data_IF_144676835022
#
_entry.id   IF_144676835022
#
_cell.length_a   1.000
_cell.length_b   1.000
_cell.length_c   1.000
_cell.angle_alpha   90.00
_cell.angle_beta   90.00
_cell.angle_gamma   90.00
#
_symmetry.space_group_name_H-M   'P 1'
#
loop_
_entity.id
_entity.type
_entity.pdbx_description
1 polymer ?
#
# COMPACT_ATOMS: atom_id res chain seq x y z
N UNK A 1 -72.70 33.70 27.46
CA UNK A 1 -71.60 32.85 26.48
C UNK A 1 -70.36 32.49 26.78
N UNK A 2 -70.01 31.47 27.24
CA UNK A 2 -68.70 31.10 28.38
C UNK A 2 -67.85 30.05 27.24
N UNK A 3 -66.40 30.41 26.52
CA UNK A 3 -65.55 29.95 26.26
C UNK A 3 -65.00 29.24 26.70
N UNK A 4 -64.93 27.77 26.69
CA UNK A 4 -63.94 26.57 26.66
C UNK A 4 -62.79 26.24 25.88
N UNK A 5 -61.77 26.70 26.83
CA UNK A 5 -60.81 26.61 26.25
C UNK A 5 -59.56 25.35 26.26
N UNK A 6 -59.95 24.50 25.34
CA UNK A 6 -58.68 23.13 25.25
C UNK A 6 -57.29 22.97 25.57
N UNK A 7 -56.89 23.11 26.78
CA UNK A 7 -55.37 22.30 27.08
C UNK A 7 -55.04 21.02 26.49
N UNK A 8 -54.10 21.08 25.59
CA UNK A 8 -53.46 19.73 25.06
C UNK A 8 -52.86 19.52 25.85
N UNK A 9 -52.48 18.31 26.58
CA UNK A 9 -51.76 17.87 27.49
C UNK A 9 -50.61 17.06 26.57
N UNK A 10 -49.69 17.70 27.21
CA UNK A 10 -48.14 17.55 26.75
C UNK A 10 -47.76 15.68 27.40
N UNK A 11 -47.22 15.35 26.02
CA UNK A 11 -46.90 13.87 26.20
C UNK A 11 -45.23 13.64 26.79
N UNK A 12 -45.05 13.56 27.76
CA UNK A 12 -43.90 12.93 29.05
C UNK A 12 -42.67 12.51 28.05
N UNK A 13 -41.35 12.71 27.21
CA UNK A 13 -40.41 12.27 27.06
C UNK A 13 -40.03 10.90 27.50
N UNK A 14 -39.67 10.25 26.79
CA UNK A 14 -39.03 9.02 27.03
C UNK A 14 -37.64 9.06 27.69
N UNK A 15 -36.90 8.21 28.47
CA UNK A 15 -35.44 8.66 28.74
C UNK A 15 -34.80 8.73 27.84
N UNK A 16 -33.29 9.72 27.71
CA UNK A 16 -32.83 10.01 26.33
C UNK A 16 -31.40 8.59 26.46
N UNK A 17 -31.01 8.29 25.52
CA UNK A 17 -30.26 7.35 25.22
C UNK A 17 -29.09 7.48 25.45
N UNK A 18 -28.15 6.94 26.17
CA UNK A 18 -26.96 7.84 26.58
C UNK A 18 -25.87 8.02 25.44
N UNK A 19 -26.29 9.09 24.06
CA UNK A 19 -25.37 9.67 22.65
C UNK A 19 -24.25 9.61 23.13
N UNK A 20 -23.35 8.97 22.94
CA UNK A 20 -21.92 9.02 22.50
C UNK A 20 -22.52 9.59 21.15
N UNK A 21 -21.84 10.62 21.13
CA UNK A 21 -22.42 11.64 20.05
C UNK A 21 -21.18 11.29 19.04
N UNK A 22 -21.91 10.41 17.60
CA UNK A 22 -20.77 10.42 16.80
C UNK A 22 -20.08 11.16 16.70
N UNK A 23 -18.28 11.22 16.42
CA UNK A 23 -17.51 12.69 16.12
C UNK A 23 -17.84 13.32 14.60
N UNK A 24 -18.28 14.60 15.32
CA UNK A 24 -18.35 15.42 13.61
C UNK A 24 -18.00 15.15 12.42
N UNK A 25 -18.38 14.87 11.65
CA UNK A 25 -17.76 14.64 10.27
C UNK A 25 -17.01 15.36 10.08
N UNK A 26 -17.32 16.60 9.91
CA UNK A 26 -16.55 18.14 9.77
C UNK A 26 -15.66 18.41 10.06
N UNK A 27 -15.73 18.48 11.92
CA UNK A 27 -14.61 18.20 12.37
C UNK A 27 -13.48 17.04 12.37
N UNK A 28 -13.41 16.07 12.16
CA UNK A 28 -12.75 14.67 12.17
C UNK A 28 -12.05 14.98 10.61
N UNK A 29 -12.70 15.50 9.26
CA UNK A 29 -12.09 15.98 8.30
C UNK A 29 -10.69 17.10 8.83
N UNK A 30 -10.88 17.86 9.62
CA UNK A 30 -9.59 18.97 9.81
C UNK A 30 -8.69 17.93 11.46
N UNK A 31 -9.19 16.95 11.32
CA UNK A 31 -8.12 16.65 12.65
C UNK A 31 -6.83 16.46 12.12
N UNK A 32 -6.14 16.95 13.11
CA UNK A 32 -4.27 17.08 13.01
C UNK A 32 -3.95 15.80 12.38
N UNK A 33 -4.37 14.15 12.72
CA UNK A 33 -4.04 12.86 12.19
C UNK A 33 -4.13 13.60 10.33
N UNK A 34 -4.67 14.22 9.99
CA UNK A 34 -4.77 13.93 8.38
C UNK A 34 -3.90 15.15 8.16
N UNK A 35 -2.89 15.19 8.16
CA UNK A 35 -1.85 16.63 8.25
C UNK A 35 -0.77 16.15 8.67
N UNK A 36 0.42 16.43 7.66
CA UNK A 36 1.96 16.57 7.95
C UNK A 36 1.88 17.83 9.23
N UNK A 37 3.32 17.73 9.83
CA UNK A 37 4.26 16.18 10.25
C UNK A 37 2.91 14.89 10.93
N UNK A 38 2.15 15.28 11.61
CA UNK A 38 0.93 14.02 12.47
C UNK A 38 0.97 12.88 11.86
N UNK A 39 0.78 12.89 10.28
CA UNK A 39 0.26 11.67 9.57
C UNK A 39 1.26 10.54 9.21
N UNK A 40 2.62 11.43 9.45
CA UNK A 40 3.31 10.59 9.10
C UNK A 40 4.43 9.94 10.04
N UNK A 41 4.03 9.74 10.99
CA UNK A 41 3.92 9.41 12.61
C UNK A 41 2.70 8.47 13.19
N UNK A 42 1.34 8.92 12.80
CA UNK A 42 0.10 7.71 12.82
C UNK A 42 0.56 6.33 12.91
N UNK A 43 -0.59 5.88 14.25
CA UNK A 43 -0.14 4.16 13.98
C UNK A 43 -1.79 3.92 12.99
N UNK A 44 -1.30 2.61 12.86
CA UNK A 44 -3.06 1.97 12.15
C UNK A 44 -3.50 1.83 13.50
N UNK A 45 -3.84 2.17 14.97
CA UNK A 45 -4.74 1.69 15.62
C UNK A 45 -5.32 3.25 15.42
N UNK A 46 -4.32 4.27 15.47
CA UNK A 46 -5.31 5.83 15.49
C UNK A 46 -5.83 6.10 13.95
N UNK A 47 -5.36 5.57 12.87
CA UNK A 47 -6.11 5.40 11.68
C UNK A 47 -7.25 4.42 11.55
N UNK A 48 -7.22 3.46 11.90
CA UNK A 48 -8.17 2.48 11.94
C UNK A 48 -9.60 3.07 13.22
N UNK A 49 -8.99 3.71 14.43
CA UNK A 49 -10.67 4.03 15.46
C UNK A 49 -11.13 4.91 14.35
N UNK A 50 -11.08 5.60 13.30
CA UNK A 50 -12.77 6.45 12.81
C UNK A 50 -12.69 5.15 11.19
N UNK A 51 -11.52 4.66 10.75
CA UNK A 51 -11.61 4.14 9.35
C UNK A 51 -11.84 2.51 9.38
N UNK A 52 -12.39 1.84 10.43
CA UNK A 52 -12.20 0.35 10.61
C UNK A 52 -13.23 0.06 9.15
N UNK A 53 -13.68 0.28 8.48
CA UNK A 53 -14.61 0.48 7.59
C UNK A 53 -13.60 -0.07 6.35
N UNK A 54 -12.66 0.44 6.11
CA UNK A 54 -11.58 -0.38 5.35
C UNK A 54 -11.26 -2.12 5.16
N UNK A 55 -11.38 -2.64 6.31
CA UNK A 55 -10.75 -3.71 6.85
C UNK A 55 -12.18 -4.62 6.75
N UNK A 56 -13.15 -4.14 7.33
CA UNK A 56 -14.43 -5.05 8.12
C UNK A 56 -15.48 -5.34 6.67
N UNK A 57 -15.22 -4.64 5.64
CA UNK A 57 -15.83 -5.31 4.62
C UNK A 57 -14.98 -6.34 3.98
N UNK A 58 -15.55 -7.68 3.30
CA UNK A 58 -14.99 -8.85 2.75
C UNK A 58 -15.73 -8.87 1.22
N UNK A 59 -15.16 -9.48 0.22
CA UNK A 59 -15.91 -9.76 -1.10
C UNK A 59 -17.12 -10.64 -1.05
N UNK A 60 -18.23 -10.42 -1.34
CA UNK A 60 -19.61 -11.17 -1.58
C UNK A 60 -18.80 -12.35 -1.76
N UNK A 61 -19.67 -13.53 -1.16
CA UNK A 61 -19.28 -15.15 -1.73
C UNK A 61 -20.22 -14.92 -3.21
N UNK A 62 -21.10 -14.35 -3.91
CA UNK A 62 -21.80 -14.14 -5.41
C UNK A 62 -22.09 -12.88 -5.59
N UNK A 63 -21.73 -12.21 -6.75
CA UNK A 63 -22.38 -11.32 -7.31
C UNK A 63 -23.86 -11.01 -7.57
N UNK A 64 -24.10 -10.13 -7.49
CA UNK A 64 -25.67 -9.73 -8.05
C UNK A 64 -25.98 -10.75 -9.23
N UNK A 65 -25.04 -10.88 -9.79
CA UNK A 65 -25.57 -11.60 -11.20
C UNK A 65 -24.95 -13.18 -11.23
N UNK A 66 -25.42 -13.62 -9.90
CA UNK A 66 -24.67 -15.08 -9.96
C UNK A 66 -23.07 -15.36 -9.98
N UNK A 67 -22.11 -14.94 -10.20
CA UNK A 67 -21.17 -15.10 -10.41
C UNK A 67 -20.59 -15.55 -9.06
N UNK A 68 -20.01 -16.71 -8.76
CA UNK A 68 -19.04 -17.26 -7.46
C UNK A 68 -17.57 -16.42 -7.03
N UNK A 69 -17.47 -15.82 -6.41
CA UNK A 69 -16.31 -14.96 -5.90
C UNK A 69 -15.16 -16.17 -6.70
N UNK A 70 -15.29 -17.77 -5.48
CA UNK A 70 -14.67 -18.93 -5.82
C UNK A 70 -13.81 -19.20 -7.01
N UNK A 71 -14.78 -18.67 -8.01
CA UNK A 71 -15.05 -19.12 -9.57
C UNK A 71 -14.27 -18.15 -10.53
N UNK A 72 -14.08 -16.75 -9.65
CA UNK A 72 -13.42 -15.79 -10.31
C UNK A 72 -11.54 -15.71 -9.92
N UNK A 73 -10.88 -15.33 -10.68
CA UNK A 73 -9.71 -15.28 -10.37
C UNK A 73 -9.30 -14.20 -11.75
N UNK A 74 -8.73 -12.84 -11.14
CA UNK A 74 -8.15 -11.52 -11.45
C UNK A 74 -6.60 -12.38 -12.45
N UNK A 75 -6.60 -11.37 -13.47
CA UNK A 75 -5.16 -12.22 -14.07
C UNK A 75 -3.59 -12.06 -13.53
N UNK A 76 -3.72 -10.83 -12.16
CA UNK A 76 -2.67 -10.85 -11.91
C UNK A 76 -2.80 -11.80 -10.45
N UNK A 77 -3.48 -12.70 -10.45
CA UNK A 77 -3.81 -13.51 -8.84
C UNK A 77 -3.78 -15.18 -9.41
N UNK A 78 -3.13 -15.12 -10.62
CA UNK A 78 -2.43 -16.77 -11.22
C UNK A 78 -1.20 -17.14 -10.67
N UNK A 79 -0.17 -16.65 -10.12
CA UNK A 79 0.86 -17.28 -9.14
C UNK A 79 0.85 -17.84 -8.21
N UNK A 80 1.26 -18.80 -8.00
CA UNK A 80 1.56 -19.95 -6.84
C UNK A 80 1.27 -18.97 -5.66
N UNK A 81 1.95 -18.27 -5.27
CA UNK A 81 1.73 -16.92 -4.20
C UNK A 81 0.77 -16.06 -3.85
N UNK A 82 -0.32 -16.48 -4.95
CA UNK A 82 -1.45 -16.02 -4.42
C UNK A 82 -2.80 -17.31 -4.09
N UNK A 83 -2.73 -16.94 -2.71
CA UNK A 83 -3.86 -18.04 -1.88
C UNK A 83 -5.02 -17.02 -1.33
N UNK A 84 -5.93 -18.34 -0.63
CA UNK A 84 -6.80 -17.69 -0.27
C UNK A 84 -8.01 -17.28 -0.95
N UNK A 85 -9.06 -16.60 -0.23
CA UNK A 85 -9.87 -16.24 -1.02
C UNK A 85 -10.02 -15.25 -1.63
N UNK A 86 -10.56 -14.47 -2.31
CA UNK A 86 -10.85 -13.14 -3.00
C UNK A 86 -10.97 -12.22 -1.73
N UNK A 87 -10.18 -10.99 -1.48
CA UNK A 87 -10.24 -10.16 -0.57
C UNK A 87 -10.55 -8.68 -0.97
N UNK A 88 -10.69 -7.70 -0.24
CA UNK A 88 -10.74 -5.94 -0.76
C UNK A 88 -9.19 -5.70 -0.53
N UNK A 89 -9.35 -4.48 -1.32
CA UNK A 89 -7.44 -3.82 -1.52
C UNK A 89 -6.95 -3.86 -0.20
N UNK A 90 -7.34 -3.11 0.89
CA UNK A 90 -7.04 -2.76 1.90
C UNK A 90 -6.76 -4.15 2.40
N UNK A 91 -7.57 -5.43 2.55
CA UNK A 91 -7.13 -6.46 3.72
C UNK A 91 -6.18 -7.03 2.72
N UNK A 92 -6.32 -6.94 0.95
CA UNK A 92 -5.40 -8.17 0.58
C UNK A 92 -3.68 -7.51 0.91
N UNK A 93 -3.47 -6.27 1.25
CA UNK A 93 -2.17 -5.29 1.70
C UNK A 93 -2.06 -5.17 3.28
N UNK A 94 -2.71 -5.31 3.63
CA UNK A 94 -2.62 -5.40 5.40
C UNK A 94 -2.71 -6.78 6.55
N UNK A 95 -4.01 -7.70 5.98
CA UNK A 95 -4.44 -8.08 7.03
C UNK A 95 -4.09 -9.98 6.24
N UNK A 96 -4.03 -10.48 4.99
CA UNK A 96 -3.84 -11.59 4.39
C UNK A 96 -2.50 -12.01 4.65
N UNK A 97 -2.50 -13.44 5.18
CA UNK A 97 -0.89 -14.26 5.17
C UNK A 97 -0.11 -13.90 4.56
N UNK A 98 -0.12 -13.42 3.17
CA UNK A 98 1.00 -13.48 2.33
C UNK A 98 1.13 -12.07 2.74
N UNK A 99 0.58 -11.19 3.11
CA UNK A 99 0.86 -9.85 3.51
C UNK A 99 1.36 -9.27 4.78
N UNK A 100 0.89 -9.99 5.73
CA UNK A 100 1.32 -10.37 7.52
C UNK A 100 3.11 -10.62 7.15
N UNK A 101 3.00 -11.52 6.03
CA UNK A 101 4.49 -12.68 6.19
C UNK A 101 5.67 -11.68 5.38
N UNK A 102 5.31 -11.39 4.34
CA UNK A 102 5.97 -10.42 3.38
C UNK A 102 6.29 -8.72 3.35
N UNK A 103 4.98 -8.09 4.63
CA UNK A 103 5.08 -6.83 4.09
C UNK A 103 4.81 -6.00 5.57
N UNK A 104 5.74 -5.02 5.59
CA UNK A 104 5.21 -4.47 7.14
C UNK A 104 4.33 -2.62 6.51
N UNK A 105 3.53 -2.96 5.56
CA UNK A 105 2.85 -1.62 5.27
C UNK A 105 1.77 -1.43 6.48
N UNK A 106 1.66 -0.24 6.09
CA UNK A 106 0.84 0.72 7.44
C UNK A 106 -0.25 1.74 6.72
N UNK A 107 -1.43 2.00 7.67
CA UNK A 107 -2.26 3.44 7.01
C UNK A 107 -1.04 4.32 6.12
N UNK A 108 -0.30 4.78 6.93
CA UNK A 108 0.50 6.26 6.32
C UNK A 108 1.75 5.55 5.58
N UNK A 109 1.77 4.14 4.73
CA UNK A 109 3.23 3.50 3.76
C UNK A 109 1.82 4.39 2.52
N UNK A 110 0.92 4.48 2.64
CA UNK A 110 0.42 4.87 1.27
C UNK A 110 -0.53 6.15 1.54
N UNK A 111 -0.97 6.60 2.49
CA UNK A 111 -1.53 7.69 3.33
C UNK A 111 -0.75 8.64 3.59
N UNK A 112 -0.13 9.62 2.70
CA UNK A 112 0.32 10.81 3.33
C UNK A 112 -0.17 12.55 4.32
N UNK A 113 -1.59 12.38 4.25
CA UNK A 113 -2.79 13.01 4.59
C UNK A 113 -2.97 13.85 3.18
N UNK A 114 -4.54 14.38 3.07
CA UNK A 114 -5.23 15.31 2.26
C UNK A 114 -5.52 16.10 3.32
N UNK A 115 -4.95 17.81 2.51
CA UNK A 115 -5.69 19.17 3.28
C UNK A 115 -6.97 19.04 2.27
N UNK A 116 -8.46 19.44 2.97
CA UNK A 116 -9.27 19.46 1.90
C UNK A 116 -9.05 20.63 0.75
N UNK A 117 -8.31 21.96 1.53
CA UNK A 117 -8.10 23.18 0.35
C UNK A 117 -6.81 22.83 -0.60
N UNK A 118 -6.40 21.81 -0.91
CA UNK A 118 -5.48 21.17 -1.28
C UNK A 118 -6.22 20.69 -2.64
N UNK A 119 -7.45 20.26 -2.27
CA UNK A 119 -8.42 19.45 -4.02
C UNK A 119 -8.60 20.58 -5.43
N UNK A 120 -8.45 22.05 -5.25
CA UNK A 120 -8.29 22.58 -6.15
C UNK A 120 -6.70 23.34 -6.41
N UNK A 121 -6.30 23.12 -7.40
CA UNK A 121 -4.85 23.71 -7.97
C UNK A 121 -5.39 25.26 -7.72
N UNK A 122 -4.02 25.44 -7.38
CA UNK A 122 -3.41 27.18 -7.19
C UNK A 122 -4.40 27.56 -5.85
N UNK A 123 -5.13 26.67 -4.81
CA UNK A 123 -5.87 27.32 -4.08
C UNK A 123 -5.50 28.05 -2.69
N UNK A 124 -4.16 27.51 -2.70
CA UNK A 124 -2.76 28.24 -1.35
C UNK A 124 -1.72 28.43 -1.73
N UNK A 125 -0.42 29.57 -1.06
CA UNK A 125 0.43 29.67 -1.65
C UNK A 125 1.19 28.68 -1.24
N UNK A 126 1.16 27.54 -0.45
CA UNK A 126 1.68 26.38 -0.43
C UNK A 126 1.70 25.19 -1.50
N UNK A 127 -0.20 25.57 -1.73
CA UNK A 127 -0.57 24.06 -2.57
C UNK A 127 0.47 23.75 -3.89
N UNK A 128 1.22 22.68 -3.41
CA UNK A 128 1.82 22.53 -5.14
C UNK A 128 3.18 22.29 -5.32
N UNK A 129 3.13 23.31 -4.20
CA UNK A 129 5.48 23.33 -4.51
C UNK A 129 5.60 21.76 -4.57
N UNK A 130 6.17 21.65 -5.71
CA UNK A 130 6.95 20.59 -5.98
C UNK A 130 6.06 19.49 -6.68
N UNK A 131 4.85 19.87 -7.99
CA UNK A 131 4.11 18.90 -8.40
C UNK A 131 2.46 19.09 -8.18
N UNK A 132 1.47 18.07 -8.79
CA UNK A 132 0.15 17.95 -8.78
C UNK A 132 0.04 16.85 -8.43
N UNK A 133 -0.48 15.84 -7.47
CA UNK A 133 -0.97 14.46 -6.83
C UNK A 133 -3.07 15.19 -7.32
N UNK A 134 -3.38 15.03 -8.36
CA UNK A 134 -4.80 14.74 -8.12
C UNK A 134 -5.59 13.90 -7.18
N UNK A 135 -6.30 14.35 -6.03
CA UNK A 135 -6.62 13.91 -4.98
C UNK A 135 -6.07 13.26 -3.92
N UNK A 136 -5.18 13.62 -3.09
CA UNK A 136 -4.38 13.59 -2.32
C UNK A 136 -4.80 12.73 -0.93
N UNK A 137 -4.84 11.40 -1.38
CA UNK A 137 -5.18 10.66 -0.29
C UNK A 137 -4.11 9.30 -0.70
N UNK A 138 -3.25 9.07 -1.71
CA UNK A 138 -2.16 8.40 -1.80
C UNK A 138 -1.75 8.64 -3.73
N UNK A 139 -0.49 8.97 -3.39
CA UNK A 139 0.09 9.36 -4.62
C UNK A 139 0.57 7.87 -4.72
N UNK A 140 -0.44 7.28 -5.84
CA UNK A 140 0.31 5.89 -6.56
C UNK A 140 1.30 6.02 -7.53
N UNK A 141 1.61 6.95 -8.20
CA UNK A 141 3.13 7.05 -8.86
C UNK A 141 4.61 6.18 -7.65
N UNK A 142 4.00 7.14 -6.43
CA UNK A 142 5.42 6.89 -5.44
C UNK A 142 5.04 5.45 -4.91
N UNK A 143 3.96 4.95 -4.69
CA UNK A 143 3.58 3.99 -4.00
C UNK A 143 2.79 2.91 -4.49
N UNK A 144 2.01 2.63 -5.35
CA UNK A 144 1.70 1.79 -6.44
C UNK A 144 2.26 1.10 -7.04
N UNK A 145 3.35 1.49 -7.90
CA UNK A 145 4.35 1.70 -8.95
C UNK A 145 5.10 0.59 -8.43
N UNK A 146 5.84 1.30 -7.15
CA UNK A 146 6.82 0.14 -6.74
C UNK A 146 6.51 -1.00 -6.59
N UNK A 147 5.29 -1.56 -6.40
CA UNK A 147 5.13 -2.88 -6.34
C UNK A 147 4.20 -3.47 -7.55
N UNK A 148 3.71 -2.73 -8.24
CA UNK A 148 2.64 -3.22 -9.44
C UNK A 148 3.26 -2.52 -10.56
N UNK A 149 4.50 -2.11 -10.81
CA UNK A 149 5.02 -1.74 -11.79
C UNK A 149 5.40 -3.25 -12.69
N UNK A 150 6.20 -2.77 -14.42
CA UNK A 150 6.25 -4.19 -14.62
C UNK A 150 7.86 -4.44 -14.52
N UNK A 151 8.03 -5.57 -14.82
CA UNK A 151 9.78 -6.33 -14.71
C UNK A 151 10.17 -5.84 -15.57
N UNK A 152 11.28 -4.86 -15.11
CA UNK A 152 12.23 -4.67 -16.22
C UNK A 152 13.56 -5.82 -16.74
N UNK A 153 12.78 -6.69 -17.54
CA UNK A 153 13.56 -7.74 -17.75
C UNK A 153 14.95 -7.27 -18.52
N UNK A 154 14.67 -6.52 -19.61
CA UNK A 154 15.98 -6.04 -20.40
C UNK A 154 17.20 -5.62 -19.31
N UNK A 155 16.33 -4.62 -18.14
CA UNK A 155 18.11 -4.07 -17.09
C UNK A 155 18.55 -5.18 -16.59
N UNK A 156 17.79 -6.27 -16.22
CA UNK A 156 18.32 -7.49 -15.69
C UNK A 156 18.74 -8.39 -16.30
N UNK A 157 19.18 -8.28 -17.77
CA UNK A 157 19.50 -8.76 -18.51
C UNK A 157 18.94 -10.31 -18.90
N UNK A 158 18.08 -9.96 -18.76
CA UNK A 158 16.93 -11.42 -19.11
C UNK A 158 16.95 -11.44 -20.84
N UNK A 159 16.94 -12.61 -21.40
CA UNK A 159 16.72 -12.57 -23.16
C UNK A 159 15.10 -12.53 -23.56
N UNK A 160 14.18 -12.64 -22.51
CA UNK A 160 12.72 -12.27 -22.57
C UNK A 160 12.17 -12.19 -21.27
N UNK A 161 10.91 -11.61 -21.52
CA UNK A 161 10.03 -11.61 -20.15
C UNK A 161 10.32 -12.70 -19.14
N UNK A 162 9.99 -12.69 -17.65
CA UNK A 162 10.08 -13.51 -16.77
C UNK A 162 9.43 -15.19 -17.50
N UNK A 163 8.06 -15.07 -17.95
CA UNK A 163 7.81 -16.34 -17.97
C UNK A 163 7.06 -16.94 -19.02
N UNK A 164 8.51 -16.45 -20.10
CA UNK A 164 9.10 -17.45 -21.07
C UNK A 164 10.62 -17.20 -20.79
N UNK A 165 11.34 -16.68 -19.87
CA UNK A 165 12.87 -16.87 -19.69
C UNK A 165 13.02 -17.51 -18.26
N UNK A 166 12.09 -17.73 -17.80
CA UNK A 166 12.01 -18.49 -16.34
C UNK A 166 12.71 -20.13 -16.33
N UNK A 167 12.07 -21.12 -16.98
CA UNK A 167 12.41 -21.93 -17.42
C UNK A 167 14.46 -22.06 -17.62
N UNK A 168 14.97 -20.89 -18.24
CA UNK A 168 16.46 -21.09 -18.92
C UNK A 168 16.82 -20.96 -17.04
N UNK A 169 16.74 -20.20 -16.66
CA UNK A 169 16.98 -20.35 -15.08
C UNK A 169 16.73 -20.86 -13.82
N UNK A 170 16.31 -22.03 -14.31
CA UNK A 170 15.38 -22.93 -13.37
C UNK A 170 14.11 -22.14 -12.09
N UNK A 171 13.48 -21.46 -12.82
CA UNK A 171 12.36 -21.30 -12.13
C UNK A 171 13.09 -20.16 -10.66
N UNK A 172 14.62 -19.85 -10.66
CA UNK A 172 14.82 -19.55 -9.51
C UNK A 172 15.53 -17.86 -9.47
N UNK A 173 15.12 -16.61 -8.87
CA UNK A 173 15.54 -15.42 -8.99
C UNK A 173 16.84 -15.55 -8.12
N UNK A 174 16.91 -16.41 -7.22
CA UNK A 174 18.36 -16.27 -6.22
C UNK A 174 19.79 -16.57 -6.89
N UNK A 175 19.61 -17.54 -8.33
CA UNK A 175 20.70 -17.65 -9.01
C UNK A 175 22.04 -16.59 -9.41
N UNK A 176 20.73 -14.77 -9.68
CA UNK A 176 22.09 -14.36 -9.57
C UNK A 176 21.67 -13.06 -8.52
N UNK A 177 20.69 -13.19 -8.22
CA UNK A 177 20.55 -12.39 -6.78
C UNK A 177 21.33 -12.51 -5.69
N UNK A 178 21.49 -13.42 -5.58
CA UNK A 178 22.66 -13.79 -4.33
C UNK A 178 23.91 -13.73 -4.14
N UNK A 179 24.25 -13.45 -5.22
CA UNK A 179 25.57 -12.68 -5.77
C UNK A 179 26.20 -11.45 -6.13
N UNK A 180 25.20 -10.98 -6.46
CA UNK A 180 25.27 -9.49 -7.44
C UNK A 180 24.32 -8.44 -6.30
N UNK A 181 23.21 -8.86 -5.41
CA UNK A 181 22.52 -7.86 -4.89
C UNK A 181 22.21 -8.06 -3.56
N UNK A 182 23.33 -8.24 -2.56
CA UNK A 182 23.44 -9.10 -1.17
C UNK A 182 22.35 -8.48 0.04
N UNK A 183 21.72 -7.08 -0.42
CA UNK A 183 21.01 -6.35 0.43
C UNK A 183 20.36 -6.17 -0.10
N UNK A 184 19.11 -6.67 -0.08
CA UNK A 184 17.58 -6.36 -0.87
C UNK A 184 16.69 -5.83 0.28
N UNK A 185 15.43 -5.11 -0.40
CA UNK A 185 13.97 -4.84 0.55
C UNK A 185 14.43 -4.17 2.04
N UNK A 186 15.70 -3.44 2.32
CA UNK A 186 15.98 -2.35 3.36
C UNK A 186 14.68 -1.10 3.20
N UNK A 187 13.86 -1.85 3.61
CA UNK A 187 12.29 -0.68 4.30
C UNK A 187 11.50 -0.77 4.55
N UNK A 188 10.76 0.05 5.31
CA UNK A 188 9.91 0.06 6.77
C UNK A 188 9.00 -0.81 6.38
N UNK A 189 8.37 -0.65 5.27
CA UNK A 189 7.24 -1.13 4.78
C UNK A 189 7.14 -2.92 3.97
N UNK A 190 8.39 -3.61 4.44
CA UNK A 190 8.58 -4.75 3.66
C UNK A 190 9.38 -5.34 4.77
N UNK A 191 9.15 -6.48 4.83
CA UNK A 191 10.32 -7.54 5.77
C UNK A 191 11.06 -8.78 4.73
N UNK A 192 12.06 -7.78 4.93
CA UNK A 192 13.54 -8.31 3.92
C UNK A 192 14.01 -10.00 4.73
N UNK A 193 14.14 -10.05 5.48
CA UNK A 193 14.09 -11.27 6.13
C UNK A 193 13.01 -12.43 5.68
N UNK A 194 12.15 -12.35 5.84
CA UNK A 194 10.99 -13.17 5.41
C UNK A 194 10.56 -13.53 3.68
N UNK A 195 11.10 -12.41 3.26
CA UNK A 195 11.00 -12.34 1.68
C UNK A 195 12.27 -12.72 0.70
N UNK A 196 13.59 -12.75 1.45
CA UNK A 196 14.49 -13.61 0.99
C UNK A 196 14.71 -14.99 1.18
N UNK A 197 13.42 -15.69 2.61
CA UNK A 197 13.32 -16.85 2.97
C UNK A 197 12.49 -17.27 2.08
N UNK A 198 10.93 -16.69 1.86
CA UNK A 198 10.29 -16.78 0.95
C UNK A 198 10.87 -17.34 -0.57
N UNK A 199 12.14 -16.54 -1.21
CA UNK A 199 13.15 -16.63 -2.78
C UNK A 199 13.42 -17.87 -2.37
N UNK A 200 13.70 -18.09 -1.64
CA UNK A 200 14.22 -19.53 -1.43
C UNK A 200 13.33 -20.97 -2.18
N UNK A 201 12.13 -21.01 -1.81
CA UNK A 201 11.35 -21.33 -1.89
C UNK A 201 10.41 -21.85 -3.51
N UNK A 202 10.25 -20.58 -3.54
CA UNK A 202 9.68 -20.33 -5.37
C UNK A 202 10.44 -18.51 -5.50
N UNK A 203 10.68 -18.76 -6.69
CA UNK A 203 10.64 -17.29 -7.92
C UNK A 203 9.20 -16.57 -8.10
N UNK A 204 8.11 -17.42 -7.33
CA UNK A 204 6.91 -16.41 -7.41
C UNK A 204 6.84 -15.39 -6.17
N UNK A 205 7.45 -15.54 -5.06
CA UNK A 205 7.52 -14.65 -4.08
C UNK A 205 8.00 -13.54 -4.45
N UNK A 206 9.55 -13.42 -5.33
CA UNK A 206 10.15 -12.34 -6.23
C UNK A 206 8.98 -11.52 -7.09
N UNK A 207 9.26 -12.79 -8.22
CA UNK A 207 8.26 -12.12 -9.53
C UNK A 207 6.62 -11.58 -9.23
N UNK A 208 6.43 -12.14 -8.12
CA UNK A 208 5.31 -11.40 -7.50
C UNK A 208 4.90 -10.10 -7.56
N UNK A 209 6.10 -9.41 -6.66
CA UNK A 209 6.12 -8.31 -6.80
C UNK A 209 7.21 -7.57 -7.71
N UNK A 210 8.07 -8.34 -8.27
CA UNK A 210 8.49 -7.24 -9.51
C UNK A 210 7.64 -7.53 -10.81
N UNK A 211 6.63 -7.47 -11.32
CA UNK A 211 5.99 -7.39 -12.28
C UNK A 211 4.99 -8.59 -12.90
N UNK A 212 4.97 -9.80 -11.91
CA UNK A 212 4.06 -10.62 -11.64
C UNK A 212 2.60 -10.21 -11.16
N UNK A 213 2.73 -9.48 -10.94
CA UNK A 213 1.02 -7.99 -10.42
C UNK A 213 1.47 -7.53 -10.72
N UNK A 214 1.98 -6.89 -11.76
CA UNK A 214 1.69 -5.40 -12.73
C UNK A 214 0.57 -5.13 -12.73
N UNK A 215 0.26 -3.64 -12.58
CA UNK A 215 -0.94 -3.22 -13.12
C UNK A 215 -0.63 -1.74 -14.06
N UNK A 216 0.46 -1.27 -13.79
CA UNK A 216 1.03 -0.40 -14.64
C UNK A 216 1.45 -1.01 -15.80
N UNK A 217 2.10 0.11 -17.09
CA UNK A 217 2.68 -0.52 -18.25
C UNK A 217 4.07 -0.11 -18.14
N UNK A 218 4.38 0.24 -16.73
CA UNK A 218 5.79 1.32 -17.11
C UNK A 218 6.12 0.28 -15.27
N UNK A 219 7.80 0.39 -15.86
CA UNK A 219 8.65 -0.15 -14.41
C UNK A 219 8.82 1.34 -13.40
N UNK A 220 8.80 0.56 -12.12
CA UNK A 220 9.53 1.65 -11.02
C UNK A 220 11.13 1.90 -11.50
N UNK A 221 11.54 3.05 -11.19
CA UNK A 221 13.12 3.17 -10.94
C UNK A 221 13.68 3.25 -9.96
N UNK A 222 13.53 1.82 -9.36
CA UNK A 222 14.07 1.84 -7.93
C UNK A 222 15.43 1.84 -7.81
N UNK A 223 15.53 2.56 -6.47
CA UNK A 223 17.14 2.96 -6.23
C UNK A 223 18.23 2.44 -6.71
N UNK A 224 19.14 2.99 -7.19
CA UNK A 224 21.00 2.49 -7.76
C UNK A 224 21.62 2.39 -6.26
N UNK A 225 21.57 1.86 -5.48
CA UNK A 225 22.17 1.49 -3.98
C UNK A 225 23.96 1.32 -4.68
N UNK A 226 24.93 1.83 -4.44
CA UNK A 226 26.11 1.19 -4.70
C UNK A 226 26.48 -0.17 -3.97
N UNK A 227 26.73 -1.26 -4.97
CA UNK A 227 27.25 -2.60 -4.13
C UNK A 227 28.90 -2.57 -4.69
N UNK A 228 29.40 -3.28 -3.52
CA UNK A 228 30.91 -4.18 -4.07
C UNK A 228 31.06 -4.62 -5.47
N UNK A 229 32.15 -4.06 -5.95
CA UNK A 229 32.08 -4.42 -6.93
C UNK A 229 31.45 -3.78 -8.42
N UNK A 230 30.68 -2.95 -7.94
CA UNK A 230 30.05 -2.02 -9.24
C UNK A 230 31.17 -1.02 -9.69
N UNK A 231 31.03 -1.43 -11.11
CA UNK A 231 31.53 -0.61 -12.25
C UNK A 231 31.53 1.27 -12.10
N UNK A 232 32.62 1.69 -12.46
CA UNK A 232 32.68 2.93 -12.04
C UNK A 232 31.67 3.67 -13.19
N UNK A 233 31.18 4.45 -12.88
CA UNK A 233 30.33 5.42 -14.14
C UNK A 233 28.56 4.83 -13.83
N UNK A 234 28.21 5.79 -14.27
CA UNK A 234 26.30 5.42 -14.23
C UNK A 234 26.00 5.18 -16.04
N UNK A 235 25.69 4.08 -15.84
CA UNK A 235 24.99 3.55 -17.34
C UNK A 235 23.86 3.99 -18.14
N UNK A 236 23.81 4.46 -18.82
CA UNK A 236 22.54 5.16 -19.40
C UNK A 236 21.05 4.89 -18.91
N UNK A 237 20.84 3.37 -18.83
CA UNK A 237 19.66 3.07 -18.37
C UNK A 237 19.28 3.14 -16.76
N UNK A 238 20.26 3.86 -16.29
CA UNK A 238 20.20 4.23 -14.63
C UNK A 238 20.49 5.80 -14.60
N UNK A 239 20.93 6.31 -16.02
CA UNK A 239 20.68 8.00 -15.42
C UNK A 239 19.47 8.35 -14.47
N UNK A 240 19.51 9.49 -14.12
CA UNK A 240 17.67 9.99 -13.01
C UNK A 240 17.49 9.02 -11.94
N UNK A 241 18.22 8.01 -11.79
CA UNK A 241 17.96 7.50 -10.65
C UNK A 241 18.43 7.54 -8.79
N UNK A 242 17.73 7.50 -8.60
CA UNK A 242 17.53 7.63 -7.00
C UNK A 242 18.90 6.85 -6.60
N UNK A 243 19.70 7.65 -5.94
CA UNK A 243 20.79 6.26 -5.33
C UNK A 243 20.53 5.73 -3.94
N UNK A 244 19.73 6.33 -3.10
CA UNK A 244 19.15 5.99 -1.97
C UNK A 244 17.47 6.17 -1.82
N UNK A 245 16.93 5.09 -0.73
CA UNK A 245 15.61 4.91 -0.54
C UNK A 245 15.14 6.69 -0.18
N UNK A 246 13.48 6.65 0.04
CA UNK A 246 12.54 7.55 0.50
C UNK A 246 13.09 7.63 1.83
N UNK A 247 13.81 8.98 2.26
CA UNK A 247 14.21 9.02 3.75
C UNK A 247 13.42 8.19 4.82
N UNK A 248 11.74 8.79 4.75
CA UNK A 248 10.92 8.20 5.42
C UNK A 248 10.71 6.49 5.55
N UNK A 249 11.17 5.84 4.23
CA UNK A 249 11.39 4.32 4.44
C UNK A 249 12.82 3.88 4.99
N UNK A 250 13.75 4.27 5.16
CA UNK A 250 14.80 3.82 6.09
C UNK A 250 14.62 3.58 7.15
N UNK A 251 15.13 2.29 7.37
CA UNK A 251 14.70 1.30 8.86
C UNK A 251 16.05 1.82 9.47
N UNK A 252 15.91 2.71 10.53
CA UNK A 252 16.98 2.89 11.25
C UNK A 252 17.63 1.40 12.03
N UNK A 253 18.77 1.52 12.18
CA UNK A 253 19.57 0.47 12.39
C UNK A 253 19.30 -0.48 14.29
N UNK A 254 18.40 0.88 14.77
CA UNK A 254 17.67 0.46 15.94
C UNK A 254 15.98 -0.38 15.97
N UNK A 255 15.75 -0.15 14.57
CA UNK A 255 14.48 -1.34 14.49
C UNK A 255 14.73 -2.55 14.41
N UNK A 256 15.52 -3.34 13.90
CA UNK A 256 16.29 -4.55 14.12
C UNK A 256 16.42 -5.19 15.39
N UNK A 257 16.34 -4.66 16.52
CA UNK A 257 16.28 -5.31 18.23
C UNK A 257 14.68 -5.89 18.83
N UNK A 258 13.50 -5.34 17.40
CA UNK A 258 12.50 -5.34 18.23
C UNK A 258 11.38 -6.48 17.91
N UNK A 259 11.70 -7.23 17.73
CA UNK A 259 11.19 -8.99 17.31
C UNK A 259 12.42 -9.87 17.16
N UNK A 260 12.47 -10.30 18.45
CA UNK A 260 12.58 -11.95 18.62
C UNK A 260 11.60 -12.44 18.97
#
# INVERSE_FOLDING_TARGET
MAFHGWAVAGTANAPEDSGATLPDYQRARYSELHFKPAIDKASDEQCLACHAEVLKPSVREQSPAGVKAADTRAWYQQLATYEGSQETFHRRHLVTPLAKQLMNMRCNTCHQGNEPRDEAPGTSATSQIGGYTLRKHVDTEAICLKCHGQMNWPVMGLPEPWPKSKTLFQGNCLLCHQGIRTHRHQVSYLNSAAIEQAGTQSADACYGCHGGRAWYRINYPYPRHVWTGMAEGTPDWAKGRMTESESRFIIDATDHAGKK
#
